data_IF_120172129529
#
_entry.id   IF_120172129529
#
_cell.length_a   1.000
_cell.length_b   1.000
_cell.length_c   1.000
_cell.angle_alpha   90.00
_cell.angle_beta   90.00
_cell.angle_gamma   90.00
#
_symmetry.space_group_name_H-M   'P 1'
#
loop_
_entity.id
_entity.type
_entity.pdbx_description
1 polymer ?
#
# COMPACT_ATOMS: atom_id res chain seq x y z
N UNK A 1 2.10 -17.67 -25.25
CA UNK A 1 3.48 -17.67 -26.32
C UNK A 1 4.26 -18.02 -25.42
N UNK A 2 5.39 -19.07 -26.30
CA UNK A 2 6.70 -19.39 -25.93
C UNK A 2 7.57 -18.57 -26.02
N UNK A 3 7.98 -18.03 -24.65
CA UNK A 3 9.03 -16.74 -24.72
C UNK A 3 10.76 -17.69 -24.63
N UNK A 4 11.52 -17.50 -25.13
CA UNK A 4 12.70 -18.26 -25.18
C UNK A 4 13.64 -16.86 -24.90
N UNK A 5 14.81 -17.56 -23.82
CA UNK A 5 15.61 -16.35 -23.11
C UNK A 5 16.78 -17.78 -22.87
N UNK A 6 18.35 -16.82 -22.40
CA UNK A 6 19.08 -17.51 -22.15
C UNK A 6 19.92 -17.31 -20.83
N UNK A 7 19.75 -18.44 -20.04
CA UNK A 7 19.91 -18.30 -18.36
C UNK A 7 21.14 -19.74 -18.26
N UNK A 8 22.01 -18.96 -17.48
CA UNK A 8 23.82 -19.67 -16.90
C UNK A 8 24.16 -20.22 -18.33
N UNK A 9 24.19 -19.30 -19.91
CA UNK A 9 24.98 -19.79 -20.96
C UNK A 9 23.71 -20.88 -21.04
N UNK A 10 22.52 -21.26 -20.50
CA UNK A 10 21.58 -22.45 -21.41
C UNK A 10 20.26 -21.62 -21.74
N UNK A 11 20.04 -22.36 -22.59
CA UNK A 11 18.75 -22.04 -23.46
C UNK A 11 17.29 -22.64 -22.78
N UNK A 12 16.81 -21.54 -22.21
CA UNK A 12 15.62 -21.78 -21.04
C UNK A 12 14.06 -21.15 -21.96
N UNK A 13 13.22 -21.95 -22.33
CA UNK A 13 11.88 -21.66 -22.74
C UNK A 13 10.59 -21.35 -21.30
N UNK A 14 9.89 -20.38 -21.31
CA UNK A 14 8.51 -20.77 -20.81
C UNK A 14 7.67 -20.62 -21.37
N UNK A 15 6.29 -21.01 -21.05
CA UNK A 15 4.88 -20.60 -21.88
C UNK A 15 4.75 -19.49 -21.18
N UNK A 16 3.92 -18.30 -21.72
CA UNK A 16 3.64 -16.88 -20.93
C UNK A 16 2.05 -17.79 -21.23
N UNK A 17 1.33 -18.52 -21.90
CA UNK A 17 -0.16 -18.69 -21.77
C UNK A 17 0.01 -19.92 -20.65
N UNK A 18 0.74 -20.00 -19.98
CA UNK A 18 0.37 -21.24 -18.91
C UNK A 18 1.17 -20.56 -17.65
N UNK A 19 0.92 -19.26 -17.62
CA UNK A 19 1.54 -18.67 -16.39
C UNK A 19 -0.11 -18.47 -15.67
N UNK A 20 -0.13 -18.99 -14.62
CA UNK A 20 -1.35 -18.87 -13.81
C UNK A 20 -1.17 -17.52 -13.60
N UNK A 21 -1.55 -16.22 -14.52
CA UNK A 21 -1.73 -15.11 -13.30
C UNK A 21 -3.45 -15.33 -12.47
N UNK A 22 -3.10 -15.78 -11.24
CA UNK A 22 -4.59 -15.37 -10.28
C UNK A 22 -5.38 -14.38 -10.88
N UNK A 23 -6.71 -15.47 -11.69
CA UNK A 23 -7.51 -14.55 -12.02
C UNK A 23 -8.36 -13.45 -11.46
N UNK A 24 -8.32 -12.23 -12.56
CA UNK A 24 -8.44 -11.00 -11.41
C UNK A 24 -8.75 -10.82 -9.73
N UNK A 25 -8.08 -11.10 -9.44
CA UNK A 25 -8.13 -11.38 -7.60
C UNK A 25 -9.17 -9.76 -7.50
N UNK A 26 -10.48 -10.83 -6.93
CA UNK A 26 -11.76 -9.45 -6.28
C UNK A 26 -10.69 -9.29 -5.46
N UNK A 27 -10.99 -7.74 -5.19
CA UNK A 27 -10.57 -7.04 -4.34
C UNK A 27 -11.14 -7.37 -3.19
N UNK A 28 -10.18 -8.41 -2.22
CA UNK A 28 -10.40 -8.80 -0.81
C UNK A 28 -10.74 -7.56 0.06
N UNK A 29 -11.85 -8.00 0.68
CA UNK A 29 -12.84 -6.72 1.64
C UNK A 29 -11.42 -6.09 2.80
N UNK A 30 -11.03 -4.61 2.37
CA UNK A 30 -9.97 -4.05 2.98
C UNK A 30 -10.00 -4.18 4.09
N UNK A 31 -8.87 -4.84 5.00
CA UNK A 31 -8.80 -5.23 6.24
C UNK A 31 -9.09 -4.11 7.02
N UNK A 32 -10.67 -4.30 7.47
CA UNK A 32 -10.97 -3.03 8.63
C UNK A 32 -9.92 -2.71 9.87
N UNK A 33 -9.98 -1.81 9.82
CA UNK A 33 -8.74 -1.58 11.35
C UNK A 33 -9.11 -1.32 12.61
N UNK A 34 -9.18 -2.28 13.51
CA UNK A 34 -10.00 -1.30 14.46
C UNK A 34 -10.97 -0.64 15.11
N UNK A 35 -10.20 0.58 14.17
CA UNK A 35 -10.99 2.01 14.68
C UNK A 35 -11.53 2.56 13.80
N UNK A 36 -13.19 3.37 13.87
CA UNK A 36 -13.57 4.49 12.91
C UNK A 36 -12.50 5.49 12.37
N UNK A 37 -11.86 5.75 12.95
CA UNK A 37 -11.12 6.74 12.85
C UNK A 37 -10.08 6.58 10.99
N UNK A 38 -9.70 5.49 10.78
CA UNK A 38 -9.71 4.76 9.61
C UNK A 38 -10.03 4.54 8.53
N UNK A 39 -11.66 4.54 8.89
CA UNK A 39 -12.66 4.28 7.85
C UNK A 39 -12.57 5.77 6.89
N UNK A 40 -11.45 5.76 5.68
CA UNK A 40 -11.46 6.93 4.82
C UNK A 40 -10.02 7.33 4.54
N UNK A 41 -9.02 5.97 5.17
CA UNK A 41 -7.81 6.80 4.54
C UNK A 41 -7.55 6.43 3.72
N UNK A 42 -6.47 7.22 2.40
CA UNK A 42 -6.25 6.30 1.37
C UNK A 42 -5.20 5.70 1.14
N UNK A 43 -4.23 5.09 2.46
CA UNK A 43 -3.75 4.11 2.96
C UNK A 43 -4.39 2.77 3.98
N UNK A 44 -3.95 1.68 3.50
CA UNK A 44 -4.51 0.25 4.20
C UNK A 44 -4.56 0.74 5.49
N UNK A 45 -5.94 0.36 5.80
CA UNK A 45 -6.70 0.41 7.15
C UNK A 45 -5.91 -0.81 8.01
N UNK A 46 -5.21 -0.78 8.07
CA UNK A 46 -4.36 -1.93 8.62
C UNK A 46 -2.57 -2.01 9.09
N UNK A 47 -2.32 -1.97 10.48
CA UNK A 47 -0.91 -1.75 10.65
C UNK A 47 -0.18 -1.02 10.86
N UNK A 48 0.72 -0.53 10.89
CA UNK A 48 1.09 0.77 12.48
C UNK A 48 0.70 2.09 11.59
N UNK A 49 -0.52 2.09 10.60
CA UNK A 49 -0.97 3.09 9.87
C UNK A 49 -1.82 3.82 11.00
N UNK A 50 -2.69 2.34 11.14
CA UNK A 50 -4.13 2.12 12.06
C UNK A 50 -4.14 1.62 13.32
N UNK A 51 -2.96 1.11 13.66
CA UNK A 51 -2.80 0.02 15.45
C UNK A 51 -2.49 0.89 16.05
N UNK A 52 -2.19 2.60 15.97
CA UNK A 52 -1.30 3.02 16.67
C UNK A 52 -2.26 3.56 18.43
N UNK A 53 -3.16 4.06 17.94
CA UNK A 53 -4.27 4.71 19.02
C UNK A 53 -5.86 4.83 18.34
N UNK A 54 -7.09 4.57 18.84
CA UNK A 54 -8.08 5.15 18.73
C UNK A 54 -8.06 6.34 18.49
N UNK A 55 -8.60 6.79 17.07
CA UNK A 55 -8.76 8.47 16.61
C UNK A 55 -7.01 8.81 16.11
N UNK A 56 -6.30 8.41 16.17
CA UNK A 56 -5.04 8.56 15.79
C UNK A 56 -4.05 7.78 14.72
N UNK A 57 -4.95 8.09 13.04
CA UNK A 57 -3.58 7.95 12.22
C UNK A 57 -2.70 8.40 11.79
N UNK A 58 -1.50 7.59 11.43
CA UNK A 58 -0.27 8.09 11.25
C UNK A 58 -0.36 9.18 10.29
N UNK A 59 -1.38 9.33 9.34
CA UNK A 59 -1.72 10.28 8.87
C UNK A 59 -2.05 11.76 9.65
N UNK A 60 -2.85 11.62 10.27
CA UNK A 60 -3.59 12.76 10.81
C UNK A 60 -2.08 13.24 11.85
N UNK A 61 -1.25 12.61 12.42
CA UNK A 61 -0.60 13.29 12.70
C UNK A 61 0.59 13.83 12.27
N UNK A 62 1.29 13.84 10.94
CA UNK A 62 1.99 13.79 10.28
C UNK A 62 1.44 15.38 9.51
N UNK A 63 -0.01 15.44 9.56
CA UNK A 63 -0.97 16.32 8.61
C UNK A 63 -1.04 17.52 9.85
N UNK A 64 -0.88 17.32 11.11
CA UNK A 64 -1.10 18.38 12.12
C UNK A 64 0.06 18.45 12.46
N UNK A 65 1.30 17.98 12.21
CA UNK A 65 3.00 18.50 12.18
C UNK A 65 3.19 19.47 10.72
N UNK A 66 2.92 19.23 9.84
CA UNK A 66 2.73 19.81 8.76
C UNK A 66 1.46 21.18 9.06
N UNK A 67 0.82 21.22 9.60
CA UNK A 67 0.08 22.35 9.35
C UNK A 67 0.73 23.28 10.86
N UNK A 68 1.13 22.78 12.38
CA UNK A 68 1.99 23.59 12.79
C UNK A 68 3.36 23.97 12.32
N UNK A 69 3.98 23.10 11.18
CA UNK A 69 5.69 23.65 10.68
C UNK A 69 4.62 24.92 9.77
N UNK A 70 4.04 24.90 9.31
CA UNK A 70 3.40 26.08 7.81
C UNK A 70 3.02 27.23 8.64
N UNK A 71 2.13 27.25 10.14
CA UNK A 71 1.88 28.32 10.72
C UNK A 71 3.34 28.99 11.13
N UNK A 72 4.18 27.88 11.49
CA UNK A 72 5.25 28.81 12.34
C UNK A 72 6.36 29.28 10.97
N UNK A 73 6.44 29.08 10.04
CA UNK A 73 7.06 29.43 8.35
C UNK A 73 6.46 31.05 8.61
N UNK A 74 5.05 30.58 8.48
CA UNK A 74 3.86 32.52 8.46
C UNK A 74 4.73 33.05 9.84
N UNK A 75 5.14 32.77 10.67
CA UNK A 75 5.46 33.88 11.50
C UNK A 75 6.44 34.53 11.71
N UNK A 76 7.44 34.19 10.69
CA UNK A 76 8.79 35.14 10.49
C UNK A 76 8.34 36.21 9.16
#
# INVERSE_FOLDING_TARGET
MLVRYKKNKKNACYDSNNLITTGRIQPEERPRGPFKSCAGCPYPSHGFICYSSEGDCLRNDINKIHRKNRKEESRC
#
